data_IF_837678172450
#
_entry.id   IF_837678172450
#
_cell.length_a   1.000
_cell.length_b   1.000
_cell.length_c   1.000
_cell.angle_alpha   90.00
_cell.angle_beta   90.00
_cell.angle_gamma   90.00
#
_symmetry.space_group_name_H-M   'P 1'
#
loop_
_entity.id
_entity.type
_entity.pdbx_description
1 polymer ?
#
# COMPACT_ATOMS: atom_id res chain seq x y z
N UNK A 1 11.96 -4.28 -15.44
CA UNK A 1 11.89 -3.80 -13.73
C UNK A 1 12.98 -4.22 -13.44
N UNK A 2 13.93 -3.96 -12.94
CA UNK A 2 15.07 -4.54 -12.43
C UNK A 2 14.84 -5.20 -10.85
N UNK A 3 15.86 -5.65 -10.75
CA UNK A 3 15.42 -6.77 -9.82
C UNK A 3 15.55 -5.98 -7.87
N UNK A 4 16.32 -4.83 -8.08
CA UNK A 4 16.53 -3.64 -7.23
C UNK A 4 15.08 -3.37 -7.03
N UNK A 5 14.72 -2.55 -8.49
CA UNK A 5 13.51 -1.54 -8.24
C UNK A 5 12.36 -2.56 -7.94
N UNK A 6 12.23 -3.72 -8.17
CA UNK A 6 11.03 -4.79 -7.81
C UNK A 6 10.97 -5.30 -6.31
N UNK A 7 12.18 -4.96 -5.71
CA UNK A 7 12.60 -4.69 -4.18
C UNK A 7 12.45 -3.95 -3.87
N UNK A 8 12.24 -2.68 -4.53
CA UNK A 8 12.28 -1.56 -3.70
C UNK A 8 10.69 -1.20 -3.52
N UNK A 9 9.48 -1.50 -4.68
CA UNK A 9 8.55 -1.29 -4.70
C UNK A 9 7.62 -2.18 -3.89
N UNK A 10 8.20 -3.84 -3.73
CA UNK A 10 7.76 -4.31 -2.36
C UNK A 10 8.07 -3.98 -1.05
N UNK A 11 9.54 -3.63 -1.17
CA UNK A 11 9.65 -3.10 0.54
C UNK A 11 8.38 -1.76 0.64
N UNK A 12 7.88 -0.76 -0.17
CA UNK A 12 7.27 0.49 -0.15
C UNK A 12 5.70 -0.12 0.15
N UNK A 13 5.33 -1.19 -0.36
CA UNK A 13 4.18 -2.17 -0.55
C UNK A 13 4.02 -2.43 1.08
N UNK A 14 4.83 -3.18 1.66
CA UNK A 14 4.76 -3.85 2.85
C UNK A 14 4.67 -2.33 4.14
N UNK A 15 5.58 -1.60 4.10
CA UNK A 15 5.51 -0.04 4.96
C UNK A 15 4.36 0.31 4.71
N UNK A 16 3.59 0.70 3.30
CA UNK A 16 2.42 1.36 3.51
C UNK A 16 1.46 0.46 3.93
N UNK A 17 1.09 -0.98 3.71
CA UNK A 17 -0.07 -1.88 4.37
C UNK A 17 0.34 -2.25 5.79
N UNK A 18 1.89 -2.18 6.65
CA UNK A 18 1.94 -1.86 7.49
C UNK A 18 1.03 -0.47 8.67
N UNK A 19 1.44 0.53 7.69
CA UNK A 19 0.91 1.79 7.96
C UNK A 19 -0.72 1.75 8.34
N UNK A 20 -1.39 1.52 7.13
CA UNK A 20 -2.65 1.03 6.79
C UNK A 20 -3.22 0.79 7.97
N UNK A 21 -2.70 -1.05 8.55
CA UNK A 21 -3.30 -1.50 9.24
C UNK A 21 -3.13 -1.35 10.94
N UNK A 22 -1.95 -0.61 11.43
CA UNK A 22 -1.46 0.44 12.09
C UNK A 22 -2.56 1.34 12.24
N UNK A 23 -2.59 2.45 11.24
CA UNK A 23 -3.77 3.34 11.36
C UNK A 23 -5.71 2.84 11.51
N UNK A 24 -6.20 1.75 10.90
CA UNK A 24 -6.62 1.09 11.33
C UNK A 24 -7.46 0.70 12.94
N UNK A 25 -6.43 0.60 13.38
CA UNK A 25 -6.09 0.26 14.78
C UNK A 25 -5.68 1.88 16.13
N UNK A 26 -5.48 2.63 15.55
CA UNK A 26 -5.30 3.89 16.49
C UNK A 26 -6.03 4.32 15.74
N UNK A 27 -7.19 4.82 14.97
CA UNK A 27 -8.36 5.09 14.76
C UNK A 27 -9.72 4.21 15.22
N UNK A 28 -9.22 3.38 15.75
CA UNK A 28 -10.59 2.59 15.61
C UNK A 28 -11.60 2.43 14.52
N UNK A 29 -10.92 1.59 13.41
CA UNK A 29 -11.91 2.00 12.20
C UNK A 29 -12.73 0.28 11.94
N UNK A 30 -13.97 0.77 12.57
CA UNK A 30 -14.84 -0.15 12.96
C UNK A 30 -15.40 -0.90 11.53
N UNK A 31 -16.07 0.50 10.67
CA UNK A 31 -16.36 -0.06 9.92
C UNK A 31 -15.52 0.04 7.67
N UNK A 32 -16.28 -0.77 6.80
CA UNK A 32 -15.59 -0.65 5.65
C UNK A 32 -15.54 1.03 5.01
N UNK A 33 -16.34 2.00 5.43
CA UNK A 33 -16.47 3.51 4.82
C UNK A 33 -14.81 3.82 5.85
N UNK A 34 -14.82 3.53 7.08
CA UNK A 34 -13.60 4.18 7.93
C UNK A 34 -12.03 3.61 7.29
N UNK A 35 -12.28 2.57 6.94
CA UNK A 35 -10.82 1.97 6.07
C UNK A 35 -10.53 2.64 4.93
N UNK A 36 -11.65 2.69 4.12
CA UNK A 36 -11.62 3.24 3.08
C UNK A 36 -10.87 4.76 2.64
N UNK A 37 -11.63 5.70 3.89
CA UNK A 37 -11.08 6.89 3.87
C UNK A 37 -9.60 6.90 4.59
N UNK A 38 -9.08 5.67 5.72
CA UNK A 38 -7.98 6.03 6.31
C UNK A 38 -7.28 5.43 5.00
N UNK A 39 -7.11 4.14 4.13
CA UNK A 39 -6.69 3.42 3.05
C UNK A 39 -6.21 4.70 1.62
N UNK A 40 -7.37 5.19 1.72
CA UNK A 40 -6.77 6.47 0.57
C UNK A 40 -6.36 7.62 0.66
N UNK A 41 -6.40 8.20 1.97
CA UNK A 41 -5.54 9.63 2.92
C UNK A 41 -3.62 8.49 2.59
N UNK A 42 -3.49 7.29 3.50
CA UNK A 42 -2.36 6.43 3.02
C UNK A 42 -1.74 6.81 2.16
N UNK A 43 -2.67 5.55 0.92
CA UNK A 43 -1.96 5.60 -0.70
C UNK A 43 -1.46 6.83 -0.87
N UNK A 44 -2.49 7.71 -1.27
CA UNK A 44 -2.05 9.20 -1.64
C UNK A 44 -0.95 10.08 -1.29
N UNK A 45 -0.86 9.68 -0.04
CA UNK A 45 0.68 10.06 0.94
C UNK A 45 1.84 8.93 -0.15
N UNK A 46 1.71 7.95 0.05
CA UNK A 46 2.55 7.51 -0.66
C UNK A 46 2.52 6.92 -2.15
N UNK A 47 1.69 7.47 -2.81
CA UNK A 47 1.62 7.83 -4.28
C UNK A 47 2.71 9.19 -4.81
N UNK A 48 2.84 10.29 -3.77
CA UNK A 48 3.72 11.26 -3.81
C UNK A 48 5.04 10.82 -4.10
N UNK A 49 5.33 9.81 -3.28
CA UNK A 49 7.05 9.45 -2.62
C UNK A 49 7.01 9.08 -3.57
N UNK A 50 6.53 7.52 -4.50
CA UNK A 50 7.22 7.01 -5.29
C UNK A 50 7.23 7.61 -6.09
N UNK A 51 6.39 8.04 -7.08
CA UNK A 51 6.53 8.94 -8.42
C UNK A 51 7.67 9.76 -8.15
N UNK A 52 7.77 9.66 -9.92
CA UNK A 52 7.47 9.32 -11.08
C UNK A 52 8.23 7.78 -11.15
N UNK A 53 9.05 7.34 -9.89
CA UNK A 53 9.57 5.78 -10.13
C UNK A 53 8.60 4.64 -10.50
N UNK A 54 7.12 5.13 -9.77
CA UNK A 54 6.25 3.67 -9.11
C UNK A 54 5.21 4.70 -9.38
N UNK A 55 4.09 3.96 -10.02
CA UNK A 55 2.77 3.81 -10.11
C UNK A 55 2.13 4.06 -8.64
N UNK A 56 1.06 4.45 -8.54
CA UNK A 56 0.14 3.83 -7.55
C UNK A 56 -0.75 2.23 -8.03
N UNK A 57 -0.55 2.29 -9.09
CA UNK A 57 -1.08 0.63 -9.47
C UNK A 57 -0.23 -0.29 -9.02
N UNK A 58 1.05 -0.14 -9.04
CA UNK A 58 2.00 -0.94 -8.96
C UNK A 58 2.34 -0.63 -7.47
N UNK A 59 1.98 0.26 -6.78
CA UNK A 59 1.98 -0.65 -5.15
C UNK A 59 0.59 -1.20 -4.74
N UNK A 60 -0.87 -0.65 -5.01
CA UNK A 60 -1.73 -1.48 -4.97
C UNK A 60 -1.61 -2.96 -5.58
N UNK A 61 -1.30 -3.09 -6.66
CA UNK A 61 -0.47 -4.94 -6.94
C UNK A 61 0.28 -5.69 -5.47
N UNK A 62 1.09 -4.53 -5.34
CA UNK A 62 2.10 -5.56 -4.30
C UNK A 62 1.77 -5.88 -3.13
N UNK A 63 0.62 -4.44 -2.60
CA UNK A 63 0.04 -4.52 -1.20
C UNK A 63 -1.18 -5.59 -1.21
N UNK A 64 -1.85 -5.81 -2.67
CA UNK A 64 -2.92 -6.61 -3.06
C UNK A 64 -2.14 -8.20 -2.64
N UNK A 65 -0.91 -8.18 -3.38
CA UNK A 65 -0.11 -9.80 -3.01
C UNK A 65 0.00 -9.99 -1.36
N UNK A 66 0.70 -9.16 -1.14
CA UNK A 66 1.32 -8.97 0.79
C UNK A 66 -0.06 -9.37 1.42
N UNK A 67 -1.21 -8.76 1.29
CA UNK A 67 -2.18 -9.32 2.17
C UNK A 67 -3.41 -10.11 1.32
N UNK A 68 -2.59 -10.94 0.61
CA UNK A 68 -3.11 -12.21 -0.34
C UNK A 68 -4.43 -11.99 -1.42
N UNK A 69 -4.98 -10.95 -1.30
CA UNK A 69 -6.30 -10.46 -2.09
C UNK A 69 -5.68 -11.24 -3.61
N UNK A 70 -4.10 -11.06 -4.02
CA UNK A 70 -3.75 -11.28 -5.33
C UNK A 70 -2.81 -12.11 -5.19
N UNK A 71 -2.64 -12.99 -6.25
CA UNK A 71 -1.57 -14.09 -6.67
C UNK A 71 -0.32 -13.25 -7.69
N UNK A 72 0.94 -13.65 -6.78
CA UNK A 72 2.12 -12.96 -7.62
C UNK A 72 2.02 -14.41 -8.96
N UNK A 73 2.11 -13.28 -10.02
CA UNK A 73 2.33 -14.26 -11.61
C UNK A 73 3.72 -13.98 -11.98
#
# INVERSE_FOLDING_TARGET
METAELNAIRATARQCWKEIQGAWKTEEAKSIKDREVINRRILLSYERRIYPRFTIYQLLYHIGVINGTLKER
#
